data_IF_759325152253
#
_entry.id   IF_759325152253
#
_cell.length_a   1.000
_cell.length_b   1.000
_cell.length_c   1.000
_cell.angle_alpha   90.00
_cell.angle_beta   90.00
_cell.angle_gamma   90.00
#
_symmetry.space_group_name_H-M   'P 1'
#
loop_
_entity.id
_entity.type
_entity.pdbx_description
1 polymer ?
#
# COMPACT_ATOMS: atom_id res chain seq x y z
N UNK A 1 4.10 37.89 -21.35
CA UNK A 1 3.94 36.36 -22.39
C UNK A 1 5.51 35.61 -21.87
N UNK A 2 5.01 34.33 -21.88
CA UNK A 2 6.34 33.18 -21.86
C UNK A 2 6.21 32.93 -20.74
N UNK A 3 5.76 32.10 -19.61
CA UNK A 3 6.01 31.29 -18.92
C UNK A 3 6.64 29.93 -19.66
N UNK A 4 8.38 29.81 -19.77
CA UNK A 4 8.99 28.80 -20.09
C UNK A 4 8.96 27.68 -19.27
N UNK A 5 7.87 26.65 -19.76
CA UNK A 5 7.89 25.30 -18.89
C UNK A 5 9.76 24.44 -18.99
N UNK A 6 10.02 24.83 -18.04
CA UNK A 6 11.66 23.91 -18.13
C UNK A 6 11.18 22.53 -17.38
N UNK A 7 11.44 21.65 -18.02
CA UNK A 7 12.36 20.32 -17.92
C UNK A 7 11.83 19.76 -16.41
N UNK A 8 10.48 19.11 -17.26
CA UNK A 8 9.94 17.94 -15.66
C UNK A 8 11.20 16.65 -15.53
N UNK A 9 11.89 17.59 -14.11
CA UNK A 9 12.65 16.17 -13.56
C UNK A 9 11.96 14.93 -12.72
N UNK A 10 11.83 14.02 -13.73
CA UNK A 10 11.09 12.80 -12.86
C UNK A 10 11.79 12.16 -11.52
N UNK A 11 12.69 13.60 -10.78
CA UNK A 11 13.50 12.99 -9.69
C UNK A 11 13.23 13.76 -8.19
N UNK A 12 12.19 14.54 -8.40
CA UNK A 12 11.37 15.23 -7.51
C UNK A 12 9.95 14.41 -6.85
N UNK A 13 10.46 13.32 -7.11
CA UNK A 13 9.67 12.66 -5.70
C UNK A 13 9.97 12.96 -4.39
N UNK A 14 8.69 13.18 -3.74
CA UNK A 14 9.14 14.09 -2.35
C UNK A 14 10.06 12.90 -1.60
N UNK A 15 11.09 13.69 -1.15
CA UNK A 15 11.57 12.74 0.29
C UNK A 15 10.67 13.32 1.48
N UNK A 16 9.73 12.73 1.58
CA UNK A 16 8.49 12.49 2.62
C UNK A 16 8.94 11.75 3.79
N UNK A 17 8.94 12.27 5.06
CA UNK A 17 9.00 11.56 6.36
C UNK A 17 8.35 10.26 5.79
N UNK A 18 8.89 8.87 5.97
CA UNK A 18 8.54 7.78 5.63
C UNK A 18 6.90 7.87 6.42
N UNK A 19 5.57 8.06 6.32
CA UNK A 19 4.86 8.00 6.79
C UNK A 19 4.14 6.72 6.57
N UNK A 20 3.14 6.16 7.28
CA UNK A 20 2.83 5.00 7.30
C UNK A 20 1.72 4.73 5.80
N UNK A 21 1.06 6.01 5.32
CA UNK A 21 0.51 6.22 4.25
C UNK A 21 1.37 6.08 3.07
N UNK A 22 3.05 6.52 2.99
CA UNK A 22 3.63 6.09 1.89
C UNK A 22 4.16 4.67 1.93
N UNK A 23 4.38 4.30 3.28
CA UNK A 23 4.81 2.76 3.40
C UNK A 23 3.32 2.03 2.54
N UNK A 24 2.62 2.09 2.69
CA UNK A 24 1.18 1.38 2.11
C UNK A 24 1.20 1.22 0.78
N UNK A 25 1.44 2.52 0.16
CA UNK A 25 1.28 3.01 -1.22
C UNK A 25 2.76 2.09 -2.11
N UNK A 26 4.03 2.12 -1.47
CA UNK A 26 4.65 1.90 -1.85
C UNK A 26 4.68 0.13 -1.52
N UNK A 27 3.89 -0.66 -0.74
CA UNK A 27 3.74 -1.37 -0.51
C UNK A 27 2.54 -1.94 -1.82
N UNK A 28 1.58 -1.46 -2.02
CA UNK A 28 0.76 -1.42 -3.02
C UNK A 28 1.41 -1.32 -4.55
N UNK A 29 2.53 -0.57 -4.97
CA UNK A 29 3.37 -0.52 -6.02
C UNK A 29 4.11 -1.60 -6.00
N UNK A 30 4.84 -1.66 -5.36
CA UNK A 30 5.93 -2.97 -5.59
C UNK A 30 5.43 -4.24 -5.13
N UNK A 31 4.38 -4.82 -4.00
CA UNK A 31 4.19 -6.14 -3.78
C UNK A 31 3.00 -6.39 -4.42
N UNK A 32 2.23 -5.93 -4.48
CA UNK A 32 0.55 -5.78 -5.02
C UNK A 32 0.17 -5.53 -6.45
N UNK A 33 -0.60 -5.99 -6.85
CA UNK A 33 -1.43 -5.95 -8.51
C UNK A 33 -2.52 -5.68 -8.01
N UNK A 34 -3.05 -4.73 -9.13
CA UNK A 34 -4.24 -3.36 -8.72
C UNK A 34 -5.01 -4.01 -9.84
N UNK A 35 -5.67 -5.00 -9.91
CA UNK A 35 -6.42 -5.05 -11.00
C UNK A 35 -8.29 -5.30 -10.90
N UNK A 36 -9.50 -5.16 -11.01
CA UNK A 36 -10.63 -5.33 -10.35
C UNK A 36 -11.04 -6.41 -9.88
N UNK A 37 -10.57 -7.57 -11.46
CA UNK A 37 -10.93 -9.03 -11.33
C UNK A 37 -9.92 -9.35 -9.70
N UNK A 38 -9.16 -8.98 -9.44
CA UNK A 38 -8.40 -9.57 -8.13
C UNK A 38 -8.73 -9.58 -7.06
N UNK A 39 -8.54 -10.17 -5.97
CA UNK A 39 -9.18 -10.03 -4.49
C UNK A 39 -8.09 -10.97 -3.85
N UNK A 40 -8.01 -10.83 -2.28
CA UNK A 40 -7.36 -11.54 -2.02
C UNK A 40 -7.80 -11.11 -0.12
N UNK A 41 -7.37 -12.08 0.47
CA UNK A 41 -7.88 -12.39 2.13
C UNK A 41 -6.87 -11.31 3.02
N UNK A 42 -7.72 -10.33 3.95
CA UNK A 42 -7.07 -9.67 4.67
C UNK A 42 -5.75 -10.36 5.52
N UNK A 43 -5.86 -11.33 5.85
CA UNK A 43 -5.31 -12.04 6.56
C UNK A 43 -3.46 -12.29 5.87
N UNK A 44 -4.11 -12.41 4.50
CA UNK A 44 -2.99 -12.82 3.53
C UNK A 44 -2.00 -11.48 3.25
N UNK A 45 -3.07 -10.64 2.68
CA UNK A 45 -2.63 -8.92 2.52
C UNK A 45 -1.56 -8.48 3.65
N UNK A 46 -2.18 -8.59 4.78
CA UNK A 46 -1.89 -8.05 5.99
C UNK A 46 -0.32 -9.09 6.65
N UNK A 47 -0.25 -10.25 6.24
CA UNK A 47 1.06 -10.84 6.62
C UNK A 47 1.98 -10.35 5.78
N UNK A 48 1.61 -10.12 4.42
CA UNK A 48 2.79 -10.04 3.47
C UNK A 48 3.67 -8.19 3.96
N UNK A 49 2.14 -7.04 4.17
CA UNK A 49 2.01 -5.83 4.48
C UNK A 49 3.25 -5.88 5.93
N UNK A 50 2.87 -6.72 6.94
CA UNK A 50 3.48 -6.64 8.19
C UNK A 50 5.00 -7.18 8.02
N UNK A 51 5.42 -7.80 6.62
CA UNK A 51 6.76 -8.45 6.65
C UNK A 51 7.35 -7.47 5.90
N UNK A 52 6.85 -6.56 4.71
CA UNK A 52 7.37 -5.29 4.12
C UNK A 52 7.66 -4.29 5.11
N UNK A 53 6.93 -3.98 6.03
CA UNK A 53 6.42 -2.83 7.03
C UNK A 53 8.06 -2.71 7.78
N UNK A 54 7.96 -4.26 8.50
CA UNK A 54 9.29 -4.78 9.35
C UNK A 54 10.61 -4.51 8.48
N UNK A 55 10.76 -4.51 7.36
CA UNK A 55 11.74 -4.08 6.70
C UNK A 55 12.33 -3.04 6.11
N UNK A 56 11.13 -2.02 6.19
CA UNK A 56 11.60 -0.31 5.73
C UNK A 56 11.32 0.19 6.50
N UNK A 57 10.55 0.19 7.71
CA UNK A 57 10.13 0.75 8.97
C UNK A 57 11.27 0.56 10.30
N UNK A 58 11.64 1.43 10.43
CA UNK A 58 13.36 1.78 11.52
C UNK A 58 12.83 1.91 12.70
N UNK A 59 11.21 2.57 12.87
CA UNK A 59 11.04 3.33 14.22
C UNK A 59 10.31 1.63 15.11
N UNK A 60 9.57 2.28 15.95
CA UNK A 60 8.57 1.40 16.65
C UNK A 60 7.79 0.88 16.27
N UNK A 61 6.99 -0.61 16.05
CA UNK A 61 5.81 -1.35 15.96
C UNK A 61 4.78 -0.11 16.35
N UNK A 62 3.94 -0.03 15.09
CA UNK A 62 2.18 0.94 15.57
C UNK A 62 1.32 0.09 16.10
N UNK A 63 0.66 0.29 17.51
CA UNK A 63 0.42 -0.77 18.28
C UNK A 63 -0.69 -1.68 17.81
N UNK A 64 -1.71 -0.60 16.55
CA UNK A 64 -2.58 -0.62 15.56
C UNK A 64 -2.40 -0.95 14.15
N UNK A 65 -1.39 -1.67 13.45
CA UNK A 65 -0.50 -1.88 12.55
C UNK A 65 -1.57 -2.37 11.39
N UNK A 66 -2.26 -3.19 11.54
CA UNK A 66 -4.05 -3.52 10.83
C UNK A 66 -5.11 -2.84 10.89
N UNK A 67 -5.14 -2.34 12.15
CA UNK A 67 -6.56 -1.11 11.84
C UNK A 67 -6.30 -0.13 11.29
N UNK A 68 -4.95 0.28 11.74
CA UNK A 68 -4.43 1.37 10.36
C UNK A 68 -4.16 0.94 8.95
N UNK A 69 -3.88 -0.63 8.49
CA UNK A 69 -3.60 -0.92 7.44
C UNK A 69 -5.38 -0.87 6.70
N UNK A 70 -6.18 -1.26 6.97
CA UNK A 70 -7.32 -1.26 6.99
C UNK A 70 -8.26 0.25 6.46
N UNK A 71 -7.49 0.76 7.03
CA UNK A 71 -8.62 2.61 7.13
C UNK A 71 -7.44 2.95 5.82
N UNK A 72 -6.43 3.04 5.63
CA UNK A 72 -5.59 3.22 4.79
C UNK A 72 -6.40 2.58 3.37
N UNK A 73 -6.63 1.62 3.42
CA UNK A 73 -6.76 0.90 2.02
C UNK A 73 -8.58 1.28 1.94
N UNK A 74 -9.41 1.49 2.59
CA UNK A 74 -10.52 1.92 2.43
C UNK A 74 -10.50 3.40 2.36
N UNK A 75 -10.20 4.73 2.98
CA UNK A 75 -9.66 5.83 2.29
C UNK A 75 -9.08 5.81 0.56
N UNK A 76 -8.37 4.59 0.31
CA UNK A 76 -8.17 4.69 -1.32
C UNK A 76 -9.04 4.72 -2.25
N UNK A 77 -10.23 3.87 -1.64
CA UNK A 77 -11.82 3.08 -2.39
C UNK A 77 -11.62 1.65 -2.57
N UNK A 78 -10.38 0.90 -1.98
CA UNK A 78 -10.17 -0.08 -1.64
C UNK A 78 -11.76 -1.06 -0.43
N UNK A 79 -12.66 -1.81 -1.38
CA UNK A 79 -13.65 -2.38 -0.05
C UNK A 79 -13.38 -3.55 -0.17
N UNK A 80 -13.56 -4.37 1.58
CA UNK A 80 -13.42 -5.33 2.05
C UNK A 80 -14.72 -5.96 2.52
N UNK A 81 -14.89 -7.31 2.36
CA UNK A 81 -16.13 -8.42 2.15
C UNK A 81 -16.36 -7.81 3.97
N UNK A 82 -17.47 -8.59 4.62
CA UNK A 82 -17.96 -7.78 6.11
C UNK A 82 -18.04 -9.48 7.11
N UNK A 83 -17.31 -10.53 6.40
CA UNK A 83 -17.22 -11.62 6.44
C UNK A 83 -16.15 -11.94 7.99
N UNK A 84 -15.63 -12.83 8.44
CA UNK A 84 -15.03 -13.33 9.42
C UNK A 84 -13.94 -13.11 9.14
N UNK A 85 -13.56 -13.71 7.51
CA UNK A 85 -12.23 -13.46 7.08
C UNK A 85 -12.62 -12.18 5.91
N UNK A 86 -12.15 -10.93 6.34
CA UNK A 86 -12.50 -9.92 5.41
C UNK A 86 -11.44 -9.93 4.09
N UNK A 87 -12.17 -10.49 2.84
CA UNK A 87 -11.62 -9.96 1.60
C UNK A 87 -11.82 -8.89 0.80
N UNK A 88 -10.43 -8.38 0.50
CA UNK A 88 -10.29 -7.04 -0.26
C UNK A 88 -10.43 -7.49 -2.04
N UNK A 89 -11.12 -6.48 -2.72
CA UNK A 89 -11.46 -6.27 -3.96
C UNK A 89 -10.53 -5.48 -4.70
N UNK A 90 -10.42 -5.64 -6.02
CA UNK A 90 -9.72 -5.00 -6.79
C UNK A 90 -7.95 -5.01 -6.44
N UNK A 91 -7.18 -6.29 -5.80
CA UNK A 91 -6.01 -6.09 -5.44
C UNK A 91 -5.77 -7.75 -5.44
N UNK A 92 -4.40 -7.89 -5.76
CA UNK A 92 -4.02 -9.13 -5.05
C UNK A 92 -2.73 -9.19 -4.88
N UNK A 93 -1.57 -9.91 -4.06
CA UNK A 93 -0.26 -9.90 -3.90
C UNK A 93 0.49 -10.42 -5.17
N UNK A 94 1.35 -9.92 -5.95
CA UNK A 94 2.54 -10.42 -6.89
C UNK A 94 2.83 -11.44 -6.36
N UNK A 95 2.64 -12.89 -7.42
CA UNK A 95 3.30 -13.93 -7.16
C UNK A 95 4.57 -13.63 -7.06
N UNK A 96 5.58 -13.74 -5.68
CA UNK A 96 6.76 -13.98 -5.87
C UNK A 96 7.09 -15.05 -6.77
N UNK A 97 7.44 -14.50 -8.33
CA UNK A 97 8.17 -15.35 -9.12
C UNK A 97 9.79 -16.22 -8.25
N UNK A 98 9.33 -17.31 -9.08
CA UNK A 98 10.03 -19.05 -8.45
C UNK A 98 11.47 -18.62 -8.13
#
# INVERSE_FOLDING_TARGET
MNIVINHMDIDQLPKTPSTFANVVEQFLQECCILEEQQSIEDAQLFANFRAYYKRVWQGEPHPALLGQFRVELTQRGYHSSSDKHPTWYGLTLRPKDA
#
